data_IF_115164027203
#
_entry.id   IF_115164027203
#
_cell.length_a   1.000
_cell.length_b   1.000
_cell.length_c   1.000
_cell.angle_alpha   90.00
_cell.angle_beta   90.00
_cell.angle_gamma   90.00
#
_symmetry.space_group_name_H-M   'P 1'
#
loop_
_entity.id
_entity.type
_entity.pdbx_description
1 polymer ?
#
# COMPACT_ATOMS: atom_id res chain seq x y z
N UNK A 1 -13.41 12.27 -14.91
CA UNK A 1 -12.42 11.13 -14.71
C UNK A 1 -12.24 11.38 -13.22
N UNK A 2 -12.72 10.09 -12.36
CA UNK A 2 -12.03 10.18 -11.23
C UNK A 2 -10.83 9.24 -10.98
N UNK A 3 -9.63 9.87 -10.74
CA UNK A 3 -8.15 8.64 -10.75
C UNK A 3 -8.19 8.50 -9.22
N UNK A 4 -8.04 6.95 -9.74
CA UNK A 4 -8.68 5.83 -8.17
C UNK A 4 -6.83 5.60 -7.96
N UNK A 5 -6.96 5.84 -6.34
CA UNK A 5 -5.59 5.82 -6.04
C UNK A 5 -5.67 4.89 -5.22
N UNK A 6 -5.07 3.67 -4.64
CA UNK A 6 -4.88 2.14 -4.32
C UNK A 6 -5.29 2.53 -3.21
N UNK A 7 -6.45 2.23 -2.24
CA UNK A 7 -6.87 2.28 -1.25
C UNK A 7 -6.76 0.60 -1.03
N UNK A 8 -5.30 0.15 0.10
CA UNK A 8 -5.58 -1.15 0.51
C UNK A 8 -6.48 -0.98 1.62
N UNK A 9 -7.51 -1.83 1.69
CA UNK A 9 -8.59 -2.14 2.67
C UNK A 9 -7.67 -3.30 3.66
N UNK A 10 -7.83 -2.92 4.72
CA UNK A 10 -7.56 -4.03 5.43
C UNK A 10 -8.74 -5.10 6.02
N UNK A 11 -8.86 -6.38 5.65
CA UNK A 11 -10.09 -6.79 6.09
C UNK A 11 -9.63 -8.13 7.13
N UNK A 12 -10.05 -7.99 8.49
CA UNK A 12 -9.63 -8.55 9.40
C UNK A 12 -11.17 -9.54 9.44
N UNK A 13 -11.16 -10.59 8.80
CA UNK A 13 -12.34 -11.87 8.94
C UNK A 13 -11.91 -12.55 10.81
N UNK A 14 -13.34 -12.34 11.39
CA UNK A 14 -13.36 -13.19 12.65
C UNK A 14 -15.17 -13.50 12.61
N UNK A 15 -15.05 -14.89 12.36
CA UNK A 15 -16.26 -16.27 11.96
C UNK A 15 -16.89 -16.18 13.52
N UNK A 16 -17.57 -15.93 14.05
CA UNK A 16 -19.49 -16.71 13.98
C UNK A 16 -20.11 -16.02 14.64
N UNK A 17 -21.76 -16.38 13.98
CA UNK A 17 -22.83 -16.66 14.06
C UNK A 17 -23.46 -15.86 15.03
N UNK A 18 -25.08 -15.40 15.97
CA UNK A 18 -25.90 -14.89 14.60
C UNK A 18 -26.43 -13.54 15.65
N UNK A 19 -27.02 -12.92 14.66
CA UNK A 19 -27.64 -11.61 14.92
C UNK A 19 -26.76 -10.35 14.91
N UNK A 20 -25.22 -10.45 14.70
CA UNK A 20 -24.03 -10.01 15.26
C UNK A 20 -24.51 -8.66 14.91
N UNK A 21 -24.67 -7.78 15.87
CA UNK A 21 -23.84 -6.12 16.01
C UNK A 21 -22.96 -5.95 15.01
N UNK A 22 -22.50 -5.10 14.46
CA UNK A 22 -21.54 -4.70 13.55
C UNK A 22 -20.18 -4.63 15.40
N UNK A 23 -19.24 -5.32 14.49
CA UNK A 23 -18.19 -5.57 16.00
C UNK A 23 -17.89 -4.16 16.41
N UNK A 24 -17.27 -3.51 17.06
CA UNK A 24 -17.23 -2.15 17.96
C UNK A 24 -16.38 -1.61 16.76
N UNK A 25 -17.32 -0.19 16.44
CA UNK A 25 -15.96 0.33 15.51
C UNK A 25 -15.90 -0.10 14.01
N UNK A 26 -17.03 -1.14 13.36
CA UNK A 26 -17.27 -1.69 12.17
C UNK A 26 -17.96 -0.92 11.86
N UNK A 27 -18.48 -0.63 10.29
CA UNK A 27 -19.75 -0.22 9.15
C UNK A 27 -19.76 -0.97 8.54
N UNK A 28 -20.93 -0.56 8.03
CA UNK A 28 -21.68 -1.31 6.54
C UNK A 28 -22.42 -1.09 6.43
N UNK A 29 -21.71 -0.56 4.57
CA UNK A 29 -22.47 0.58 3.40
C UNK A 29 -23.20 -0.01 2.81
N UNK A 30 -24.35 0.13 3.00
CA UNK A 30 -26.04 -0.20 2.00
C UNK A 30 -26.11 0.85 1.31
N UNK A 31 -27.02 0.33 -0.19
CA UNK A 31 -26.67 0.97 -1.34
C UNK A 31 -27.83 1.73 -0.94
N UNK A 32 -27.75 3.72 -1.69
CA UNK A 32 -28.80 4.42 -1.78
C UNK A 32 -29.83 3.98 -2.59
N UNK A 33 -29.86 4.01 -3.26
CA UNK A 33 -31.07 2.93 -4.20
C UNK A 33 -31.33 2.03 -4.43
N UNK A 34 -30.82 1.15 -3.01
CA UNK A 34 -31.21 -0.15 -3.62
C UNK A 34 -31.37 -0.68 -2.28
N UNK A 35 -31.80 -0.81 -1.61
CA UNK A 35 -32.32 -0.86 -0.16
C UNK A 35 -32.30 -2.60 -0.06
N UNK A 36 -31.46 -3.23 1.04
CA UNK A 36 -30.89 -4.49 1.53
C UNK A 36 -29.72 -5.43 0.77
N UNK A 37 -28.81 -4.35 -0.01
CA UNK A 37 -27.74 -4.58 -0.67
C UNK A 37 -26.99 -3.99 -0.28
N UNK A 38 -25.44 -4.31 0.06
CA UNK A 38 -24.22 -3.72 1.11
C UNK A 38 -23.16 -3.96 0.19
N UNK A 39 -22.30 -3.13 0.54
CA UNK A 39 -20.89 -3.59 0.60
C UNK A 39 -20.06 -4.34 0.57
N UNK A 40 -19.49 -5.39 -0.07
CA UNK A 40 -18.89 -6.18 0.62
C UNK A 40 -17.70 -6.79 -0.67
N UNK A 41 -16.49 -7.28 0.21
CA UNK A 41 -15.44 -7.79 -0.37
C UNK A 41 -15.40 -9.02 -0.03
N UNK A 42 -15.03 -9.73 -1.51
CA UNK A 42 -14.84 -11.02 -1.37
C UNK A 42 -12.97 -11.24 -2.35
N UNK A 43 -12.43 -11.44 -1.69
CA UNK A 43 -11.16 -12.24 -2.02
C UNK A 43 -11.11 -12.47 -3.15
N UNK A 44 -10.62 -12.35 -4.18
CA UNK A 44 -8.74 -11.69 -3.78
C UNK A 44 -8.91 -10.30 -4.16
N UNK A 45 -9.55 -10.02 -5.16
CA UNK A 45 -9.97 -7.96 -5.31
C UNK A 45 -11.43 -7.33 -5.66
N UNK A 46 -12.34 -8.18 -5.93
CA UNK A 46 -13.41 -7.32 -5.95
C UNK A 46 -14.47 -7.17 -4.58
N UNK A 47 -14.70 -6.02 -4.68
CA UNK A 47 -15.58 -5.29 -3.90
C UNK A 47 -17.03 -4.96 -5.16
N UNK A 48 -18.36 -5.65 -4.11
CA UNK A 48 -19.22 -5.39 -5.35
C UNK A 48 -20.20 -5.23 -4.48
N UNK A 49 -21.43 -4.75 -4.91
CA UNK A 49 -22.90 -4.62 -4.37
C UNK A 49 -23.55 -6.42 -4.12
N UNK A 50 -23.72 -6.81 -2.66
CA UNK A 50 -24.31 -7.91 -2.58
C UNK A 50 -25.14 -7.58 -1.31
N UNK A 51 -26.86 -8.74 -1.94
CA UNK A 51 -27.98 -8.70 -1.21
C UNK A 51 -27.69 -9.49 0.14
N UNK A 52 -28.44 -8.72 1.04
CA UNK A 52 -28.17 -9.21 2.43
C UNK A 52 -29.25 -8.94 3.42
N UNK A 53 -29.55 -9.99 4.06
CA UNK A 53 -31.36 -10.57 4.62
C UNK A 53 -30.52 -10.57 6.12
N UNK A 54 -29.99 -9.98 6.64
CA UNK A 54 -29.77 -10.40 8.34
C UNK A 54 -28.86 -11.88 8.45
N UNK A 55 -28.95 -12.93 7.24
CA UNK A 55 -28.49 -14.06 7.49
C UNK A 55 -27.20 -14.37 7.64
N UNK A 56 -26.17 -15.58 7.85
CA UNK A 56 -24.91 -15.73 8.21
C UNK A 56 -24.42 -15.18 6.57
N UNK A 57 -23.49 -14.76 6.44
CA UNK A 57 -22.59 -14.45 5.90
C UNK A 57 -21.79 -15.55 5.36
N UNK A 58 -21.31 -15.72 3.36
CA UNK A 58 -20.64 -16.51 3.24
C UNK A 58 -19.45 -16.68 3.73
N UNK A 59 -18.46 -17.84 3.95
CA UNK A 59 -16.89 -17.96 4.71
C UNK A 59 -15.91 -16.78 3.82
N UNK A 60 -16.28 -16.04 3.10
CA UNK A 60 -15.19 -15.83 2.47
C UNK A 60 -15.72 -14.29 1.88
N UNK A 61 -16.75 -13.56 2.00
CA UNK A 61 -17.49 -12.68 2.21
C UNK A 61 -17.58 -11.48 3.44
N UNK A 62 -16.54 -10.26 3.22
CA UNK A 62 -16.57 -9.31 4.37
C UNK A 62 -17.65 -8.58 4.09
N UNK A 63 -18.40 -8.28 4.56
CA UNK A 63 -19.40 -7.18 4.52
C UNK A 63 -19.54 -5.64 5.59
N UNK A 64 -18.76 -5.90 7.17
CA UNK A 64 -18.25 -5.15 7.30
C UNK A 64 -16.92 -4.72 7.72
N UNK A 65 -16.50 -3.14 7.52
CA UNK A 65 -15.43 -2.54 7.64
C UNK A 65 -15.06 -1.65 8.52
N UNK A 66 -14.14 -1.39 8.80
CA UNK A 66 -13.55 -0.24 10.05
C UNK A 66 -12.93 0.90 9.16
N UNK A 67 -13.60 2.07 9.51
CA UNK A 67 -13.03 3.35 8.91
C UNK A 67 -11.46 3.27 9.58
N UNK A 68 -10.73 3.34 8.45
CA UNK A 68 -8.86 3.81 9.35
C UNK A 68 -8.92 4.91 8.99
N UNK A 69 -8.39 5.69 9.95
CA UNK A 69 -7.99 7.28 10.03
C UNK A 69 -6.85 7.55 9.02
N UNK A 70 -6.85 8.08 7.55
CA UNK A 70 -5.89 8.55 6.70
C UNK A 70 -4.43 8.57 7.63
N UNK A 71 -4.14 9.02 8.87
CA UNK A 71 -3.24 9.18 9.77
C UNK A 71 -2.63 7.90 10.26
N UNK A 72 -3.18 6.93 10.30
CA UNK A 72 -3.15 5.25 10.99
C UNK A 72 -2.75 4.53 9.37
N UNK A 73 -3.64 4.80 8.41
CA UNK A 73 -3.16 3.90 7.16
C UNK A 73 -1.42 3.92 7.08
N UNK A 74 -0.62 5.23 6.98
CA UNK A 74 0.51 6.03 6.99
C UNK A 74 1.67 4.80 8.06
N UNK A 75 1.18 4.45 9.27
CA UNK A 75 1.87 3.45 9.91
C UNK A 75 1.75 2.13 9.10
N UNK A 76 1.76 1.88 8.03
CA UNK A 76 2.22 0.75 7.04
C UNK A 76 2.51 0.39 6.37
N UNK A 77 3.03 1.85 5.71
CA UNK A 77 3.99 2.27 4.14
C UNK A 77 5.08 2.20 4.57
N UNK A 78 6.07 0.80 4.56
CA UNK A 78 7.03 0.85 4.14
C UNK A 78 7.67 1.45 3.10
N UNK A 79 9.69 1.69 3.19
CA UNK A 79 10.06 2.88 2.85
C UNK A 79 9.85 2.30 0.84
N UNK A 80 10.23 1.28 0.99
CA UNK A 80 10.08 0.39 -0.42
C UNK A 80 9.05 1.02 -0.88
N UNK A 81 7.51 1.01 -0.63
CA UNK A 81 6.33 1.34 -0.94
C UNK A 81 6.10 2.32 -1.52
N UNK A 82 7.65 3.33 -1.09
CA UNK A 82 6.79 4.89 -1.50
C UNK A 82 8.41 5.01 -2.70
N UNK A 83 9.30 4.34 -2.42
CA UNK A 83 11.21 4.28 -3.13
C UNK A 83 10.45 3.61 -4.78
N UNK A 84 9.89 2.68 -4.21
CA UNK A 84 9.84 1.97 -6.19
C UNK A 84 8.63 2.44 -6.77
N UNK A 85 7.66 3.35 -6.59
CA UNK A 85 7.13 3.80 -7.62
C UNK A 85 7.83 5.22 -7.79
N UNK A 86 8.51 5.56 -7.01
CA UNK A 86 9.43 6.82 -7.58
C UNK A 86 10.54 6.51 -8.76
N UNK A 87 10.74 5.33 -8.94
CA UNK A 87 11.97 4.92 -9.05
C UNK A 87 11.31 3.81 -10.63
N UNK A 88 9.75 3.27 -10.49
CA UNK A 88 9.65 2.80 -11.67
C UNK A 88 8.97 3.88 -12.37
N UNK A 89 8.16 5.05 -11.90
CA UNK A 89 7.99 6.46 -13.14
C UNK A 89 9.42 7.10 -13.60
N UNK A 90 10.77 6.11 -13.94
CA UNK A 90 11.74 6.68 -14.23
C UNK A 90 12.70 5.71 -14.62
N UNK A 91 12.93 5.56 -15.80
CA UNK A 91 13.37 4.41 -16.72
C UNK A 91 15.30 4.04 -16.06
N UNK A 92 15.40 3.42 -15.74
CA UNK A 92 17.46 3.16 -15.74
C UNK A 92 17.44 3.57 -14.12
N UNK A 93 18.93 4.64 -14.56
CA UNK A 93 19.60 4.46 -13.17
C UNK A 93 19.46 6.32 -13.03
N UNK A 94 18.71 6.72 -11.51
CA UNK A 94 18.38 7.75 -11.49
C UNK A 94 19.51 8.50 -10.49
N UNK A 95 19.32 9.82 -10.43
CA UNK A 95 20.59 10.34 -9.45
C UNK A 95 19.76 10.23 -7.97
N UNK A 96 20.52 10.27 -7.18
CA UNK A 96 19.89 10.18 -5.91
C UNK A 96 19.13 11.30 -5.41
N UNK A 97 19.80 12.28 -5.22
CA UNK A 97 18.63 13.76 -5.61
C UNK A 97 17.69 13.73 -6.30
N UNK A 98 17.47 12.95 -7.06
CA UNK A 98 15.90 13.31 -7.83
C UNK A 98 14.98 12.12 -7.18
N UNK A 99 15.68 11.21 -6.55
CA UNK A 99 14.78 10.69 -5.54
C UNK A 99 14.30 11.60 -4.32
N UNK A 100 15.22 11.91 -3.81
CA UNK A 100 15.19 12.91 -2.81
C UNK A 100 14.15 14.01 -2.53
N UNK A 101 13.86 14.62 -3.86
CA UNK A 101 12.95 15.38 -5.08
C UNK A 101 11.60 15.02 -4.56
N UNK A 102 10.94 13.76 -5.00
CA UNK A 102 9.85 12.72 -4.66
C UNK A 102 8.96 13.04 -4.11
N UNK A 103 7.53 14.06 -3.86
CA UNK A 103 6.88 14.23 -3.69
C UNK A 103 6.06 13.20 -2.21
N UNK A 104 6.56 12.17 -3.27
CA UNK A 104 5.85 11.19 -1.92
C UNK A 104 6.69 10.91 -1.32
N UNK A 105 8.33 10.12 -1.54
CA UNK A 105 9.21 10.38 -0.94
C UNK A 105 9.64 11.20 0.28
N UNK A 106 9.39 12.71 -0.05
CA UNK A 106 9.82 13.59 0.88
C UNK A 106 8.39 13.73 1.31
N UNK A 107 6.74 13.48 1.28
CA UNK A 107 5.77 13.25 2.27
C UNK A 107 5.67 11.96 3.43
N UNK A 108 6.68 10.88 2.85
CA UNK A 108 6.73 9.74 3.62
C UNK A 108 8.03 10.15 4.88
N UNK A 109 8.62 10.94 4.60
CA UNK A 109 9.90 11.34 5.67
C UNK A 109 8.85 12.29 6.78
N UNK A 110 8.86 13.17 5.80
CA UNK A 110 7.66 14.65 7.23
C UNK A 110 6.28 13.89 7.89
N UNK A 111 5.29 13.49 6.70
CA UNK A 111 4.18 12.87 7.48
C UNK A 111 4.18 11.50 8.17
N UNK A 112 5.09 11.01 7.93
CA UNK A 112 5.41 9.38 8.49
C UNK A 112 6.09 9.05 9.37
N UNK A 113 7.33 9.08 9.00
CA UNK A 113 8.71 8.60 9.71
C UNK A 113 8.79 9.78 10.68
N UNK A 114 8.37 11.02 10.02
CA UNK A 114 8.55 11.55 10.88
C UNK A 114 9.81 12.33 11.45
N UNK A 115 11.05 11.98 10.77
CA UNK A 115 12.30 12.27 10.59
C UNK A 115 12.87 12.92 9.56
N UNK A 116 13.91 13.75 9.30
CA UNK A 116 14.89 14.48 8.29
C UNK A 116 14.71 13.12 7.14
N UNK A 117 14.85 13.73 6.18
CA UNK A 117 15.25 13.03 4.83
C UNK A 117 16.66 12.49 5.68
N UNK A 118 17.02 11.56 5.19
CA UNK A 118 18.11 10.22 4.98
C UNK A 118 19.03 10.89 4.24
N UNK A 119 19.97 11.08 5.05
CA UNK A 119 21.31 11.12 4.58
C UNK A 119 22.55 10.41 3.30
N UNK A 120 22.70 10.46 2.28
CA UNK A 120 23.31 9.83 0.84
C UNK A 120 24.02 8.26 1.75
N UNK A 121 24.61 8.36 2.73
CA UNK A 121 25.06 7.11 3.33
C UNK A 121 23.79 6.48 3.62
N UNK A 122 23.22 6.85 4.58
CA UNK A 122 21.49 6.00 5.06
C UNK A 122 20.90 5.24 4.19
N UNK A 123 20.54 5.93 2.67
CA UNK A 123 20.08 5.51 1.19
C UNK A 123 21.33 4.07 0.67
N UNK A 124 22.52 4.94 0.55
CA UNK A 124 23.50 3.59 0.35
C UNK A 124 23.09 2.39 1.49
N UNK A 125 23.17 2.26 3.00
CA UNK A 125 23.05 1.33 3.26
C UNK A 125 22.10 0.49 3.14
N UNK A 126 20.61 1.35 3.39
CA UNK A 126 19.46 0.68 2.60
C UNK A 126 19.24 0.15 1.20
N UNK A 127 19.68 0.88 0.64
CA UNK A 127 20.30 -0.04 -1.00
C UNK A 127 20.93 -1.28 -0.50
N UNK A 128 21.90 -1.14 -0.06
CA UNK A 128 22.98 -2.21 -0.24
C UNK A 128 22.52 -3.64 0.94
N UNK A 129 21.41 -3.02 1.95
CA UNK A 129 20.87 -4.03 2.70
C UNK A 129 19.81 -5.01 1.62
N UNK A 130 19.45 -4.24 0.84
CA UNK A 130 18.43 -4.73 -0.14
C UNK A 130 18.16 -4.97 -1.46
N UNK A 131 19.78 -5.16 -1.41
CA UNK A 131 20.44 -5.35 -3.02
C UNK A 131 20.17 -6.23 -4.15
N UNK A 132 18.93 -7.48 -3.64
CA UNK A 132 17.55 -8.02 -4.46
C UNK A 132 16.95 -7.57 -5.07
N UNK A 133 16.67 -6.46 -4.79
CA UNK A 133 15.31 -5.81 -5.43
C UNK A 133 16.21 -4.10 -6.33
N UNK A 134 17.22 -3.55 -5.67
CA UNK A 134 17.75 -2.21 -6.00
C UNK A 134 19.32 -2.55 -6.02
N UNK A 135 19.80 -1.67 -7.21
CA UNK A 135 21.24 -1.62 -7.52
C UNK A 135 21.67 0.07 -7.30
N UNK A 136 22.56 -0.20 -6.42
CA UNK A 136 22.98 1.55 -6.25
C UNK A 136 24.44 1.25 -6.63
N UNK A 137 25.08 2.51 -6.78
CA UNK A 137 26.43 2.76 -8.18
C UNK A 137 26.63 4.14 -7.86
N UNK A 138 27.89 5.00 -7.19
CA UNK A 138 28.20 6.07 -7.78
C UNK A 138 29.09 6.17 -9.19
N UNK A 139 28.63 6.93 -10.10
CA UNK A 139 28.71 7.31 -11.33
C UNK A 139 29.24 8.58 -11.51
N UNK A 140 30.28 9.12 -11.85
CA UNK A 140 31.31 10.42 -11.47
C UNK A 140 31.39 11.03 -10.53
N UNK A 141 30.84 10.18 -9.16
CA UNK A 141 31.19 10.96 -7.61
C UNK A 141 29.40 11.02 -7.78
N UNK A 142 28.25 11.10 -8.45
CA UNK A 142 26.90 11.36 -8.08
C UNK A 142 26.82 10.04 -7.81
N UNK A 143 26.16 9.77 -6.64
CA UNK A 143 25.00 8.35 -6.27
C UNK A 143 24.00 8.15 -7.05
N UNK A 144 23.91 7.34 -7.72
CA UNK A 144 22.68 6.51 -8.38
C UNK A 144 21.85 5.35 -8.12
N UNK A 145 20.63 5.28 -8.24
CA UNK A 145 20.07 4.08 -7.76
C UNK A 145 19.12 4.01 -9.31
N UNK A 146 18.99 2.28 -8.94
CA UNK A 146 18.16 1.31 -10.22
C UNK A 146 17.44 0.68 -9.56
N UNK A 147 15.99 0.16 -9.52
CA UNK A 147 15.21 -0.71 -9.44
C UNK A 147 16.02 -1.96 -10.47
N UNK A 148 16.22 -3.16 -9.99
CA UNK A 148 16.49 -4.20 -10.40
C UNK A 148 15.04 -4.79 -11.41
N UNK A 149 15.74 -5.17 -12.97
CA UNK A 149 14.45 -5.86 -13.90
C UNK A 149 14.11 -7.24 -13.15
N UNK A 150 12.66 -7.56 -13.37
CA UNK A 150 12.30 -9.30 -12.87
C UNK A 150 13.01 -10.00 -13.22
N UNK A 151 13.62 -10.04 -14.36
CA UNK A 151 14.12 -11.46 -14.68
C UNK A 151 15.90 -11.39 -14.03
N UNK A 152 16.08 -9.95 -13.59
CA UNK A 152 17.42 -10.09 -13.12
C UNK A 152 17.17 -10.31 -11.34
N UNK A 153 15.83 -10.57 -10.72
CA UNK A 153 15.57 -10.66 -9.69
C UNK A 153 14.96 -12.26 -9.00
N UNK A 154 15.34 -12.89 -10.51
CA UNK A 154 15.05 -14.89 -10.09
C UNK A 154 15.91 -15.44 -10.27
N UNK A 155 17.18 -14.99 -10.29
CA UNK A 155 18.46 -15.45 -10.05
C UNK A 155 18.69 -16.28 -11.90
N UNK A 156 19.78 -15.74 -12.38
CA UNK A 156 21.13 -16.67 -12.27
C UNK A 156 20.79 -18.29 -12.14
N UNK A 157 20.02 -18.47 -13.27
CA UNK A 157 20.06 -19.96 -13.99
C UNK A 157 21.88 -20.31 -13.89
#
# INVERSE_FOLDING_TARGET
>A
AARALPQLVSCFAMGNSPAACAPDGAFRFEGAYRRGFYLAFRPPTSLRMVPYSGGPIPNQTVIDFTLVDFAAMFKFIDVEEVLRPALEARSGWVPLAQVKQDQNVVAYFQNILQKPMWEDEDFQMYFEGHFETWEFRHEAGVPMVRLRGMDERLGHS
#
